data_IF_443694315879
#
_entry.id   IF_443694315879
#
_cell.length_a   1.000
_cell.length_b   1.000
_cell.length_c   1.000
_cell.angle_alpha   90.00
_cell.angle_beta   90.00
_cell.angle_gamma   90.00
#
_symmetry.space_group_name_H-M   'P 1'
#
loop_
_entity.id
_entity.type
_entity.pdbx_description
1 polymer ?
#
# COMPACT_ATOMS: atom_id res chain seq x y z
N UNK A 1 24.02 21.04 17.86
CA UNK A 1 24.02 20.21 16.77
C UNK A 1 22.66 20.25 16.14
N UNK A 2 22.41 19.81 14.80
CA UNK A 2 20.88 20.02 14.43
C UNK A 2 20.18 19.11 14.39
N UNK A 3 19.14 19.19 14.58
CA UNK A 3 18.09 17.92 15.11
C UNK A 3 17.07 18.21 14.14
N UNK A 4 17.02 16.44 13.15
CA UNK A 4 15.91 16.46 12.30
C UNK A 4 14.96 15.29 12.65
N UNK A 5 13.58 15.63 12.63
CA UNK A 5 12.62 14.96 12.94
C UNK A 5 12.28 14.55 12.11
N UNK A 6 11.92 13.06 11.88
CA UNK A 6 11.07 11.98 11.18
C UNK A 6 10.09 11.73 11.37
N UNK A 7 8.89 12.20 11.03
CA UNK A 7 7.40 11.42 10.96
C UNK A 7 7.30 10.67 9.63
N UNK A 8 6.78 9.23 10.50
CA UNK A 8 6.35 8.48 9.94
C UNK A 8 4.62 8.34 9.81
N UNK A 9 4.25 8.96 10.94
CA UNK A 9 2.80 8.48 11.67
C UNK A 9 2.01 9.50 11.41
N UNK A 10 0.32 9.50 11.02
CA UNK A 10 -0.65 10.52 10.87
C UNK A 10 -1.23 9.95 12.56
N UNK A 11 -0.40 10.92 13.34
CA UNK A 11 -1.21 10.66 14.81
C UNK A 11 -2.55 11.51 15.25
N UNK A 12 -3.56 11.31 15.44
CA UNK A 12 -4.94 11.32 15.27
C UNK A 12 -5.61 11.79 16.37
N UNK A 13 -5.42 11.13 17.93
CA UNK A 13 -5.99 10.27 18.85
C UNK A 13 -4.67 9.93 19.88
N UNK A 14 -4.77 10.10 20.97
CA UNK A 14 -5.27 11.32 21.79
C UNK A 14 -4.86 12.75 21.38
N UNK A 15 -5.44 13.78 20.71
CA UNK A 15 -4.96 14.94 20.78
C UNK A 15 -4.16 15.57 21.47
N UNK A 16 -4.16 15.36 22.73
CA UNK A 16 -3.10 15.94 23.77
C UNK A 16 -1.28 15.38 23.13
N UNK A 17 -1.33 14.07 22.89
CA UNK A 17 -0.57 13.27 22.72
C UNK A 17 0.07 14.29 21.25
N UNK A 18 -1.09 14.29 20.26
CA UNK A 18 -0.77 14.88 19.46
C UNK A 18 -0.06 16.38 18.97
N UNK A 19 -0.62 17.07 20.41
CA UNK A 19 -0.18 18.18 20.52
C UNK A 19 0.84 19.01 21.05
N UNK A 20 1.73 17.27 21.71
CA UNK A 20 2.70 17.75 22.67
C UNK A 20 3.68 17.11 21.91
N UNK A 21 3.49 16.28 21.13
CA UNK A 21 4.82 15.83 19.76
C UNK A 21 4.68 17.23 18.81
N UNK A 22 4.16 17.25 18.41
CA UNK A 22 3.49 18.73 17.28
C UNK A 22 4.73 19.79 18.14
N UNK A 23 4.45 20.28 19.14
CA UNK A 23 5.35 21.34 20.44
C UNK A 23 6.60 21.08 20.25
N UNK A 24 6.93 19.73 20.88
CA UNK A 24 8.35 19.66 21.08
C UNK A 24 9.54 19.86 19.14
N UNK A 25 8.27 18.90 18.54
CA UNK A 25 8.55 18.70 16.86
C UNK A 25 8.99 20.82 16.66
N UNK A 26 8.12 21.44 16.50
CA UNK A 26 8.02 22.97 15.78
C UNK A 26 9.18 23.88 16.73
N UNK A 27 9.75 23.43 18.13
CA UNK A 27 10.35 24.14 19.28
C UNK A 27 11.60 23.53 18.59
N UNK A 28 12.02 22.33 18.59
CA UNK A 28 13.46 22.41 18.49
C UNK A 28 13.67 21.05 17.42
N UNK A 29 13.76 20.93 16.39
CA UNK A 29 13.36 20.41 15.28
C UNK A 29 14.27 21.47 14.27
N UNK A 30 15.28 21.82 13.88
CA UNK A 30 15.89 22.33 12.69
C UNK A 30 15.22 21.78 11.28
N UNK A 31 15.19 20.81 10.79
CA UNK A 31 14.05 20.15 9.95
C UNK A 31 13.05 18.98 10.51
N UNK A 32 11.84 19.07 9.91
CA UNK A 32 11.07 18.06 10.11
C UNK A 32 10.72 17.40 8.69
N UNK A 33 11.00 16.02 8.53
CA UNK A 33 11.24 15.03 7.60
C UNK A 33 10.28 14.43 7.68
N UNK A 34 9.15 14.28 6.59
CA UNK A 34 7.74 13.76 6.54
C UNK A 34 7.47 12.61 5.08
N UNK A 35 7.14 11.50 5.81
CA UNK A 35 7.16 10.55 4.78
C UNK A 35 6.23 10.51 3.22
N UNK A 36 5.73 11.71 3.28
CA UNK A 36 4.56 11.44 2.39
C UNK A 36 3.96 13.22 2.59
N UNK A 37 3.47 13.84 1.47
CA UNK A 37 2.56 15.05 1.87
C UNK A 37 1.04 15.08 2.25
N UNK A 38 0.70 13.91 2.29
CA UNK A 38 -0.57 13.45 3.44
C UNK A 38 -0.01 13.69 4.86
N UNK A 39 1.37 13.60 5.21
CA UNK A 39 1.91 13.93 6.92
C UNK A 39 2.20 15.11 6.46
N UNK A 40 2.94 15.67 5.73
CA UNK A 40 3.04 17.06 6.03
C UNK A 40 2.04 18.01 5.91
N UNK A 41 1.04 17.64 5.49
CA UNK A 41 0.08 18.45 5.58
C UNK A 41 -0.50 18.34 6.90
N UNK A 42 -0.59 17.05 7.29
CA UNK A 42 -1.21 17.21 8.74
C UNK A 42 -0.54 17.68 10.07
N UNK A 43 1.46 17.54 9.89
CA UNK A 43 2.04 18.51 10.60
C UNK A 43 1.60 19.76 10.73
N UNK A 44 1.88 20.15 9.39
CA UNK A 44 1.19 21.72 9.50
C UNK A 44 0.20 22.47 9.44
N UNK A 45 -0.80 21.25 9.58
CA UNK A 45 -2.06 21.59 10.65
C UNK A 45 -1.69 22.98 12.11
N UNK A 46 -0.63 22.02 12.76
CA UNK A 46 -0.51 22.43 13.86
C UNK A 46 0.23 23.84 13.64
N UNK A 47 -0.10 24.71 14.71
CA UNK A 47 0.38 26.02 15.33
C UNK A 47 1.76 26.07 15.99
N UNK A 48 1.83 24.96 16.03
CA UNK A 48 3.54 24.95 16.75
C UNK A 48 4.67 24.57 15.70
N UNK A 49 4.36 24.18 14.49
CA UNK A 49 4.99 23.39 13.39
C UNK A 49 4.96 24.88 11.76
N UNK A 50 6.02 25.54 11.77
CA UNK A 50 6.06 26.33 10.81
C UNK A 50 6.24 25.76 9.46
N UNK A 51 5.72 26.31 8.45
CA UNK A 51 5.74 25.24 6.82
C UNK A 51 7.08 25.49 6.46
N UNK A 52 7.99 26.37 6.82
CA UNK A 52 9.25 26.13 6.35
C UNK A 52 10.82 25.43 7.29
N UNK A 53 9.74 24.53 7.76
CA UNK A 53 10.56 23.25 8.57
C UNK A 53 10.18 21.96 7.78
N UNK A 54 9.17 22.07 7.24
CA UNK A 54 8.24 20.96 6.90
C UNK A 54 8.85 20.26 5.63
N UNK A 55 9.99 19.40 5.34
CA UNK A 55 10.36 18.63 4.23
C UNK A 55 9.76 17.74 3.97
N UNK A 56 9.67 17.34 2.57
CA UNK A 56 8.80 15.39 2.34
C UNK A 56 9.92 14.80 2.05
N UNK A 57 10.12 13.52 2.29
CA UNK A 57 11.20 13.04 2.41
C UNK A 57 10.52 11.99 1.96
N UNK A 58 10.37 10.76 0.54
CA UNK A 58 9.82 9.49 0.41
C UNK A 58 10.32 8.26 0.89
N UNK A 59 9.83 7.43 1.57
CA UNK A 59 10.03 6.09 1.54
C UNK A 59 10.93 5.61 0.29
N UNK A 60 11.60 4.34 0.46
CA UNK A 60 12.52 4.24 -1.11
C UNK A 60 12.32 2.66 -0.81
N UNK A 61 11.96 1.84 -1.78
CA UNK A 61 12.41 0.57 -1.82
C UNK A 61 13.43 0.05 -2.67
N UNK A 62 14.08 -1.14 -2.02
CA UNK A 62 15.24 -1.39 -2.85
C UNK A 62 15.05 -2.41 -3.70
N UNK A 63 15.43 -1.78 -5.19
CA UNK A 63 14.91 -1.98 -6.28
C UNK A 63 15.72 -3.62 -6.41
N UNK A 64 16.63 -3.96 -5.75
CA UNK A 64 17.74 -5.26 -5.85
C UNK A 64 16.96 -6.45 -5.42
N UNK A 65 16.10 -5.86 -4.49
CA UNK A 65 15.08 -7.06 -3.55
C UNK A 65 13.74 -7.17 -4.48
N UNK A 66 12.94 -5.97 -4.77
CA UNK A 66 11.65 -5.95 -5.41
C UNK A 66 11.73 -5.33 -7.13
N UNK A 67 11.79 -6.45 -8.04
CA UNK A 67 11.70 -5.63 -9.37
C UNK A 67 11.00 -6.91 -9.96
N UNK A 68 10.57 -6.75 -11.12
CA UNK A 68 9.85 -8.07 -11.91
C UNK A 68 11.07 -8.90 -12.29
N UNK A 69 9.92 -10.43 -11.91
CA UNK A 69 10.39 -11.59 -11.56
C UNK A 69 9.25 -12.42 -12.25
N UNK A 70 9.61 -13.57 -12.83
CA UNK A 70 8.76 -15.11 -13.45
C UNK A 70 8.10 -15.12 -12.14
N UNK A 71 6.81 -15.46 -12.22
CA UNK A 71 5.71 -15.85 -11.30
C UNK A 71 5.28 -17.40 -11.10
N UNK A 72 6.15 -18.30 -11.93
CA UNK A 72 5.57 -19.54 -12.54
C UNK A 72 5.94 -20.52 -11.32
N UNK A 73 7.27 -20.69 -10.59
CA UNK A 73 7.31 -21.47 -9.56
C UNK A 73 6.66 -20.86 -8.26
N UNK A 74 6.17 -19.61 -8.10
CA UNK A 74 5.40 -19.07 -6.92
C UNK A 74 4.26 -19.82 -7.01
N UNK A 75 3.12 -19.21 -8.52
CA UNK A 75 1.83 -19.65 -8.76
C UNK A 75 1.83 -21.40 -8.49
N UNK A 76 2.86 -22.04 -8.95
CA UNK A 76 2.80 -23.51 -8.61
C UNK A 76 2.83 -23.57 -7.05
N UNK A 77 3.65 -23.24 -6.06
CA UNK A 77 3.74 -23.50 -4.43
C UNK A 77 2.37 -23.07 -4.21
N UNK A 78 1.70 -22.10 -4.48
CA UNK A 78 -0.02 -21.80 -3.96
C UNK A 78 -0.49 -22.64 -4.66
N UNK A 79 -0.40 -23.54 -5.64
CA UNK A 79 -1.53 -24.71 -6.55
C UNK A 79 -2.65 -23.14 -7.27
N UNK A 80 -1.68 -22.41 -7.70
CA UNK A 80 -2.30 -21.26 -8.52
C UNK A 80 -2.15 -21.59 -10.17
N UNK A 81 -3.26 -21.71 -10.62
CA UNK A 81 -3.50 -21.88 -12.15
C UNK A 81 -2.10 -20.71 -12.82
N UNK A 82 -1.23 -21.37 -13.67
CA UNK A 82 -0.64 -20.37 -14.75
C UNK A 82 -0.99 -18.92 -15.39
N UNK A 83 -2.57 -19.54 -15.85
CA UNK A 83 -3.33 -18.86 -16.54
C UNK A 83 -4.57 -18.23 -15.38
N UNK A 84 -4.25 -18.07 -14.68
CA UNK A 84 -5.33 -17.67 -13.53
C UNK A 84 -5.07 -15.46 -13.44
N UNK A 85 -6.23 -14.98 -13.57
CA UNK A 85 -6.26 -13.86 -13.03
C UNK A 85 -5.93 -13.61 -11.15
N UNK A 86 -4.82 -13.11 -11.02
CA UNK A 86 -4.59 -13.29 -9.18
C UNK A 86 -4.60 -12.00 -9.03
N UNK A 87 -5.66 -11.09 -7.82
CA UNK A 87 -5.86 -9.90 -7.67
C UNK A 87 -5.21 -10.53 -6.03
N UNK A 88 -4.20 -9.38 -5.46
CA UNK A 88 -3.60 -9.56 -4.57
C UNK A 88 -3.46 -8.71 -3.84
N UNK A 89 -3.60 -8.67 -1.80
CA UNK A 89 -3.32 -7.75 -0.97
C UNK A 89 -3.03 -8.52 -0.22
N UNK A 90 -1.19 -7.53 0.01
CA UNK A 90 -0.72 -7.63 1.22
C UNK A 90 -0.48 -6.67 2.22
N UNK A 91 -0.36 -6.97 3.36
CA UNK A 91 -0.73 -6.31 4.84
C UNK A 91 -1.27 -7.08 6.06
N UNK A 92 -0.88 -6.74 7.07
CA UNK A 92 -1.45 -6.72 8.55
C UNK A 92 -2.97 -6.39 8.50
N UNK A 93 -3.56 -7.82 9.34
CA UNK A 93 -4.64 -8.15 9.70
C UNK A 93 -5.11 -7.16 10.64
N UNK A 94 -5.95 -6.14 10.26
CA UNK A 94 -6.37 -5.47 11.32
C UNK A 94 -7.43 -4.20 10.81
N UNK A 95 -7.75 -3.38 12.10
CA UNK A 95 -9.26 -2.90 11.83
C UNK A 95 -9.24 -1.68 10.94
N UNK A 96 -8.07 -1.28 9.83
CA UNK A 96 -8.04 -0.31 9.18
C UNK A 96 -7.48 -0.52 7.78
N UNK A 97 -6.81 -1.63 7.32
CA UNK A 97 -6.42 -1.93 6.19
C UNK A 97 -7.52 -2.61 5.16
N UNK A 98 -8.20 -2.70 5.53
CA UNK A 98 -9.92 -2.90 4.42
C UNK A 98 -10.01 -4.38 4.04
N UNK A 99 -9.61 -5.76 4.42
CA UNK A 99 -10.02 -6.78 4.19
C UNK A 99 -11.01 -7.16 3.81
N UNK A 100 -12.11 -6.71 5.45
CA UNK A 100 -13.38 -6.44 4.54
C UNK A 100 -13.56 -5.76 3.00
N UNK A 101 -13.63 -4.80 3.08
CA UNK A 101 -13.73 -4.12 1.76
C UNK A 101 -12.77 -4.65 0.55
N UNK A 102 -11.99 -5.49 0.66
CA UNK A 102 -11.30 -6.17 -0.50
C UNK A 102 -11.90 -7.24 -0.99
N UNK A 103 -12.80 -7.93 0.45
CA UNK A 103 -13.55 -9.18 0.16
C UNK A 103 -14.79 -8.86 -0.67
N UNK A 104 -15.82 -7.92 -0.09
CA UNK A 104 -16.94 -7.46 -0.79
C UNK A 104 -16.10 -6.90 -1.91
N UNK A 105 -15.36 -6.65 -2.93
CA UNK A 105 -14.96 -6.01 -3.63
C UNK A 105 -15.04 -6.83 -4.83
N UNK A 106 -13.91 -7.83 -4.56
CA UNK A 106 -13.40 -9.16 -5.24
C UNK A 106 -14.36 -10.38 -5.55
N UNK A 107 -15.57 -10.63 -4.67
CA UNK A 107 -16.73 -10.99 -4.82
C UNK A 107 -17.04 -11.08 -6.12
N UNK A 108 -17.75 -9.91 -6.49
CA UNK A 108 -18.62 -10.01 -7.69
C UNK A 108 -17.99 -10.86 -8.70
N UNK A 109 -16.25 -10.35 -8.85
CA UNK A 109 -15.66 -10.89 -10.14
C UNK A 109 -15.22 -12.41 -10.43
N UNK A 110 -15.45 -12.73 -8.74
CA UNK A 110 -14.56 -14.29 -8.81
C UNK A 110 -16.08 -14.86 -9.10
N UNK A 111 -16.95 -14.36 -9.23
CA UNK A 111 -18.21 -15.29 -9.42
C UNK A 111 -18.54 -15.35 -10.47
N UNK A 112 -18.00 -14.29 -11.53
CA UNK A 112 -18.17 -14.16 -12.75
C UNK A 112 -16.87 -14.93 -13.68
N UNK A 113 -15.64 -15.10 -13.01
CA UNK A 113 -14.72 -15.45 -13.59
C UNK A 113 -13.74 -16.42 -12.65
N UNK A 114 -14.38 -18.03 -13.03
CA UNK A 114 -14.01 -18.85 -12.65
C UNK A 114 -12.94 -19.33 -12.32
N UNK A 115 -11.54 -18.33 -13.09
CA UNK A 115 -9.80 -18.63 -13.26
C UNK A 115 -9.42 -17.50 -12.27
N UNK A 116 -10.34 -16.19 -11.42
CA UNK A 116 -9.83 -15.32 -11.22
C UNK A 116 -9.37 -15.88 -9.84
N UNK A 117 -8.40 -15.72 -8.69
CA UNK A 117 -8.10 -15.92 -7.37
C UNK A 117 -7.77 -14.63 -6.99
N UNK A 118 -8.53 -14.74 -5.70
CA UNK A 118 -8.29 -13.69 -4.33
C UNK A 118 -7.28 -14.23 -3.80
N UNK A 119 -6.06 -13.34 -3.66
CA UNK A 119 -4.80 -13.89 -2.80
C UNK A 119 -4.73 -12.75 -1.55
N UNK A 120 -4.67 -12.86 -0.11
CA UNK A 120 -4.47 -12.42 0.97
C UNK A 120 -3.12 -13.10 1.76
N UNK A 121 -2.44 -12.06 1.95
CA UNK A 121 -1.00 -12.26 2.58
C UNK A 121 -1.04 -11.46 4.20
N UNK A 122 -0.73 -11.85 5.57
CA UNK A 122 -0.78 -11.27 6.50
C UNK A 122 -1.08 -11.67 7.52
N UNK A 123 -0.54 -11.25 8.53
CA UNK A 123 -1.06 -11.69 9.90
C UNK A 123 -1.30 -9.96 10.83
N UNK A 124 -2.06 -10.62 11.94
CA UNK A 124 -2.35 -9.72 13.08
C UNK A 124 -1.44 -9.20 13.94
N UNK A 125 -1.42 -8.31 14.73
CA UNK A 125 -0.51 -7.78 16.30
C UNK A 125 -0.77 -9.19 17.01
N UNK A 126 0.24 -9.56 17.72
CA UNK A 126 0.37 -10.18 18.99
C UNK A 126 -1.19 -9.54 19.71
N UNK A 127 -2.05 -10.91 20.24
CA UNK A 127 -3.12 -10.23 21.13
C UNK A 127 -4.19 -9.95 20.62
N UNK A 128 -4.29 -9.95 18.65
CA UNK A 128 -5.01 -9.23 17.82
C UNK A 128 -5.24 -10.81 17.17
N UNK A 129 -5.42 -11.97 17.12
CA UNK A 129 -5.35 -12.97 16.29
C UNK A 129 -6.80 -13.16 16.13
N UNK A 130 -7.76 -12.87 17.11
CA UNK A 130 -9.16 -12.75 16.67
C UNK A 130 -9.98 -12.61 15.40
N UNK A 131 -8.64 -11.21 14.81
CA UNK A 131 -8.84 -10.59 13.35
C UNK A 131 -8.93 -11.63 12.53
N UNK A 132 -7.79 -12.38 12.25
CA UNK A 132 -7.27 -13.37 11.33
C UNK A 132 -8.54 -14.69 11.75
N UNK A 133 -9.08 -14.80 13.13
CA UNK A 133 -10.63 -15.66 13.06
C UNK A 133 -11.78 -15.11 12.31
N UNK A 134 -11.74 -13.66 12.77
CA UNK A 134 -12.70 -13.16 11.76
C UNK A 134 -13.15 -12.89 10.15
N UNK A 135 -11.60 -12.64 9.68
CA UNK A 135 -11.17 -12.70 8.41
C UNK A 135 -11.67 -14.03 7.78
N UNK A 136 -11.04 -15.36 8.31
CA UNK A 136 -11.16 -16.41 7.85
C UNK A 136 -12.47 -17.07 7.88
N UNK A 137 -13.20 -16.71 9.16
CA UNK A 137 -14.59 -16.84 8.82
C UNK A 137 -15.70 -15.64 7.82
N UNK A 138 -14.96 -14.63 7.49
CA UNK A 138 -15.95 -14.43 6.57
C UNK A 138 -15.71 -14.95 4.97
N UNK A 139 -14.02 -15.21 4.81
CA UNK A 139 -13.78 -16.22 3.59
C UNK A 139 -14.48 -17.26 3.58
N UNK A 140 -14.47 -18.20 4.66
CA UNK A 140 -15.47 -19.58 4.40
C UNK A 140 -17.15 -19.28 4.20
N UNK A 141 -17.22 -18.55 4.61
CA UNK A 141 -18.86 -17.66 4.37
C UNK A 141 -19.05 -17.75 2.99
N UNK A 142 -18.19 -16.89 2.50
CA UNK A 142 -18.37 -16.47 1.03
C UNK A 142 -18.65 -17.25 0.31
N UNK A 143 -19.43 -17.05 -0.98
CA UNK A 143 -19.58 -17.45 -2.09
C UNK A 143 -19.01 -18.18 -2.78
N UNK A 144 -17.68 -17.76 -2.97
CA UNK A 144 -16.41 -17.72 -3.73
C UNK A 144 -15.29 -18.25 -2.66
N UNK A 145 -15.39 -19.40 -1.50
CA UNK A 145 -14.38 -19.50 -0.93
C UNK A 145 -13.40 -20.02 -1.53
N UNK A 146 -13.58 -21.25 -2.33
CA UNK A 146 -13.09 -21.77 -3.15
C UNK A 146 -11.97 -21.01 -3.97
N UNK A 147 -12.18 -19.56 -4.43
CA UNK A 147 -11.22 -18.94 -5.48
C UNK A 147 -10.34 -18.29 -4.25
N UNK A 148 -10.94 -17.96 -2.63
CA UNK A 148 -10.05 -17.09 -2.21
C UNK A 148 -8.67 -18.21 -1.16
N UNK A 149 -7.63 -17.43 -1.69
CA UNK A 149 -6.84 -18.01 -0.50
C UNK A 149 -5.85 -16.87 0.14
N UNK A 150 -5.78 -17.50 1.18
CA UNK A 150 -5.32 -16.57 2.22
C UNK A 150 -4.05 -17.11 3.36
N UNK A 151 -3.20 -16.50 3.10
CA UNK A 151 -1.53 -17.05 4.18
C UNK A 151 -1.25 -16.05 4.97
N UNK A 152 -0.57 -16.74 6.48
CA UNK A 152 -0.17 -15.51 7.14
C UNK A 152 1.29 -14.91 6.48
N UNK A 153 2.05 -14.59 7.88
CA UNK A 153 3.28 -13.51 7.09
C UNK A 153 4.17 -14.42 6.16
N UNK A 154 4.54 -14.03 4.89
CA UNK A 154 5.50 -14.62 4.33
C UNK A 154 6.80 -13.48 4.18
N UNK A 155 7.94 -14.08 4.50
CA UNK A 155 8.92 -13.71 3.84
C UNK A 155 9.32 -12.92 2.73
N UNK A 156 9.26 -13.33 1.72
CA UNK A 156 9.53 -13.66 0.31
C UNK A 156 8.66 -12.80 -0.25
N UNK A 157 8.37 -10.98 0.59
CA UNK A 157 7.01 -10.61 -0.51
C UNK A 157 6.72 -10.54 -1.73
N UNK A 158 8.26 -9.81 -2.06
CA UNK A 158 8.91 -10.07 -3.56
C UNK A 158 8.09 -11.82 -4.37
N UNK A 159 8.05 -12.65 -4.22
CA UNK A 159 7.68 -13.80 -4.87
C UNK A 159 5.78 -13.52 -5.09
N UNK A 160 5.40 -12.93 -3.59
CA UNK A 160 3.88 -13.16 -4.11
C UNK A 160 3.66 -11.59 -4.74
N UNK A 161 4.13 -10.95 -4.79
CA UNK A 161 3.67 -9.60 -5.54
C UNK A 161 3.91 -10.15 -7.50
N UNK A 162 4.86 -10.55 -7.51
CA UNK A 162 4.91 -10.84 -8.61
C UNK A 162 4.29 -11.93 -9.39
N UNK A 163 3.54 -12.71 -8.09
CA UNK A 163 2.24 -13.60 -8.76
C UNK A 163 0.91 -13.11 -8.97
N UNK A 164 0.95 -11.92 -8.84
CA UNK A 164 -0.53 -10.80 -8.55
C UNK A 164 -0.43 -10.29 -9.99
N UNK A 165 -1.64 -10.31 -10.58
CA UNK A 165 -1.81 -9.50 -11.48
C UNK A 165 -2.53 -7.79 -11.46
N UNK A 166 -3.02 -8.03 -10.52
CA UNK A 166 -3.43 -6.79 -9.60
C UNK A 166 -3.21 -6.32 -8.04
N UNK A 167 -2.32 -5.57 -7.91
CA UNK A 167 -2.40 -5.28 -6.66
C UNK A 167 -3.46 -4.47 -5.90
N UNK A 168 -4.04 -4.53 -4.63
CA UNK A 168 -5.50 -3.95 -4.31
C UNK A 168 -4.99 -3.64 -2.79
N UNK A 169 -5.21 -2.37 -2.55
CA UNK A 169 -4.66 -1.50 -0.84
C UNK A 169 -6.15 -0.42 -0.86
N UNK A 170 -7.27 -1.57 -0.13
CA UNK A 170 -8.59 -0.66 0.14
C UNK A 170 -8.26 0.06 1.76
N UNK A 171 -7.03 0.59 2.23
CA UNK A 171 -7.20 1.17 3.45
C UNK A 171 -8.02 2.02 3.99
N UNK A 172 -9.02 1.58 4.58
CA UNK A 172 -10.37 2.02 5.50
C UNK A 172 -9.57 3.81 6.28
N UNK A 173 -8.50 3.76 6.57
CA UNK A 173 -7.93 4.81 7.23
C UNK A 173 -7.02 5.78 6.24
N UNK A 174 -6.51 6.75 6.17
CA UNK A 174 -5.14 7.29 5.65
C UNK A 174 -4.14 6.37 5.93
N UNK A 175 -3.44 5.76 4.92
CA UNK A 175 -1.98 5.44 5.61
C UNK A 175 -1.01 5.72 5.42
N UNK A 176 0.01 6.77 6.16
CA UNK A 176 1.02 7.93 5.47
C UNK A 176 1.46 7.31 4.19
N UNK A 177 2.35 6.67 4.36
CA UNK A 177 2.78 5.90 2.82
C UNK A 177 3.00 4.44 2.76
N UNK A 178 1.97 3.37 2.48
CA UNK A 178 2.07 2.14 2.59
C UNK A 178 3.32 1.68 1.72
N UNK A 179 4.40 1.33 2.30
CA UNK A 179 5.69 0.14 1.42
C UNK A 179 5.12 -1.04 0.56
N UNK A 180 4.35 -1.32 1.07
CA UNK A 180 3.35 -2.40 0.24
C UNK A 180 2.90 -2.06 -0.95
N UNK A 181 2.16 -0.47 -1.14
CA UNK A 181 2.18 -0.28 -2.59
C UNK A 181 3.49 -0.17 -3.18
N UNK A 182 4.69 0.26 -2.86
CA UNK A 182 6.04 1.01 -3.48
C UNK A 182 6.71 -0.74 -3.60
N UNK A 183 6.68 -1.26 -2.82
CA UNK A 183 7.10 -3.22 -3.42
C UNK A 183 6.40 -3.62 -4.32
N UNK A 184 4.97 -3.52 -4.57
CA UNK A 184 4.01 -4.09 -5.54
C UNK A 184 4.31 -3.01 -7.02
N UNK A 185 4.45 -1.79 -6.89
CA UNK A 185 4.90 -0.99 -8.03
C UNK A 185 6.57 -1.21 -8.48
N UNK A 186 7.33 -1.32 -7.70
CA UNK A 186 8.31 -1.96 -8.28
C UNK A 186 8.49 -3.62 -8.80
N UNK A 187 7.78 -4.42 -8.41
CA UNK A 187 7.36 -5.37 -9.13
C UNK A 187 6.44 -5.52 -10.35
N UNK A 188 5.92 -4.01 -10.63
CA UNK A 188 5.27 -4.25 -12.08
C UNK A 188 3.94 -4.75 -11.97
N UNK A 189 3.07 -3.93 -10.43
CA UNK A 189 1.90 -4.22 -10.57
C UNK A 189 1.39 -3.15 -10.67
N UNK A 190 -0.05 -2.88 -11.73
CA UNK A 190 -0.93 -2.05 -11.60
C UNK A 190 -1.97 -1.68 -9.92
N UNK A 191 -2.10 -1.09 -9.61
CA UNK A 191 -2.45 -0.66 -7.81
C UNK A 191 -3.83 -0.02 -8.15
N UNK A 192 -4.73 -0.91 -7.62
CA UNK A 192 -5.87 -0.24 -7.15
C UNK A 192 -5.92 -0.22 -5.40
N UNK A 193 -6.52 1.00 -5.15
CA UNK A 193 -6.80 1.58 -3.50
C UNK A 193 -7.82 2.64 -3.62
N UNK A 194 -7.85 2.97 -2.09
CA UNK A 194 -9.06 3.94 -1.57
C UNK A 194 -7.83 5.60 -2.06
N UNK A 195 -8.56 6.72 -2.68
CA UNK A 195 -8.51 7.73 -2.46
C UNK A 195 -7.93 8.71 -1.67
N UNK A 196 -7.16 8.10 -0.50
CA UNK A 196 -6.76 9.05 0.59
C UNK A 196 -5.49 8.83 0.80
N UNK A 197 -4.84 9.76 2.18
CA UNK A 197 -3.52 9.30 2.15
C UNK A 197 -2.51 9.44 1.45
N UNK A 198 -1.45 8.92 1.70
CA UNK A 198 -0.27 8.94 1.02
C UNK A 198 0.08 8.16 -0.55
N UNK A 199 -1.28 7.06 -0.75
CA UNK A 199 -1.63 6.07 -1.66
C UNK A 199 -2.18 7.02 -3.16
N UNK A 200 -2.40 8.47 -2.64
CA UNK A 200 -3.28 9.34 -3.95
C UNK A 200 -1.39 10.07 -4.02
N UNK A 201 -0.60 9.51 -3.57
CA UNK A 201 0.84 10.27 -4.04
C UNK A 201 1.60 8.88 -4.74
N UNK A 202 1.72 7.80 -4.79
CA UNK A 202 2.12 6.90 -5.17
C UNK A 202 0.94 6.12 -6.50
N UNK A 203 0.08 6.73 -6.75
CA UNK A 203 -0.72 6.44 -7.60
C UNK A 203 -1.19 7.47 -8.42
N UNK A 204 -1.09 7.45 -10.04
CA UNK A 204 -1.06 8.53 -10.33
C UNK A 204 -2.64 7.68 -11.35
N UNK A 205 -3.40 8.22 -11.39
CA UNK A 205 -5.21 7.30 -11.41
C UNK A 205 -4.83 7.66 -13.00
N UNK A 206 -4.97 6.73 -13.82
CA UNK A 206 -4.97 6.52 -15.20
C UNK A 206 -4.09 5.85 -15.66
N UNK A 207 -2.89 6.14 -15.21
CA UNK A 207 -1.36 5.42 -15.43
C UNK A 207 -0.93 4.54 -15.07
N UNK A 208 -0.62 4.78 -13.51
CA UNK A 208 -0.32 3.43 -12.94
C UNK A 208 -1.31 2.35 -11.94
N UNK A 209 -2.37 3.12 -11.89
CA UNK A 209 -3.15 2.45 -11.30
C UNK A 209 -4.93 3.25 -11.26
N UNK A 210 -5.58 2.63 -10.21
CA UNK A 210 -6.91 3.70 -10.09
C UNK A 210 -7.49 3.93 -8.82
N UNK A 211 -8.24 4.79 -8.83
CA UNK A 211 -8.27 5.06 -6.96
C UNK A 211 -10.04 4.78 -6.46
N UNK A 212 -10.77 4.40 -6.03
CA UNK A 212 -11.71 4.44 -5.84
C UNK A 212 -12.35 5.56 -4.61
N UNK A 213 -13.05 5.97 -4.00
CA UNK A 213 -13.96 6.80 -2.90
C UNK A 213 -13.89 5.92 -2.04
N UNK A 214 -13.21 6.31 -0.83
CA UNK A 214 -12.62 5.50 0.77
C UNK A 214 -14.34 5.29 1.34
N UNK A 215 -13.92 3.37 1.82
CA UNK A 215 -15.19 3.04 2.12
C UNK A 215 -16.32 2.23 1.58
N UNK A 216 -15.75 2.62 -0.05
CA UNK A 216 -16.60 2.02 -1.05
C UNK A 216 -16.55 0.91 -1.74
N UNK A 217 -16.71 -0.15 -1.11
CA UNK A 217 -16.53 -1.36 -1.83
C UNK A 217 -16.81 -1.13 -3.43
N UNK A 218 -17.84 -0.84 -3.70
CA UNK A 218 -18.71 -1.30 -4.75
C UNK A 218 -18.06 -0.17 -5.70
N UNK A 219 -17.52 1.01 -5.74
CA UNK A 219 -16.29 1.79 -6.58
C UNK A 219 -15.14 1.09 -7.05
N UNK A 220 -14.98 0.11 -5.79
CA UNK A 220 -13.26 -0.30 -5.32
C UNK A 220 -13.54 -1.79 -6.61
N UNK A 221 -14.42 -2.62 -6.30
CA UNK A 221 -15.09 -3.56 -7.17
C UNK A 221 -15.24 -3.07 -8.67
N UNK A 222 -15.28 -2.47 -9.27
CA UNK A 222 -15.50 -1.40 -10.47
C UNK A 222 -14.32 -1.04 -10.88
N UNK A 223 -13.08 -0.61 -10.14
CA UNK A 223 -12.08 -0.48 -10.88
C UNK A 223 -11.04 -1.22 -10.64
N UNK A 224 -11.17 -2.68 -9.92
CA UNK A 224 -10.91 -3.86 -10.20
C UNK A 224 -11.18 -4.45 -11.37
N UNK A 225 -12.39 -4.41 -11.68
CA UNK A 225 -12.99 -5.09 -12.60
C UNK A 225 -12.74 -4.46 -14.15
N UNK A 226 -12.62 -3.41 -14.22
CA UNK A 226 -11.88 -2.62 -15.01
C UNK A 226 -10.28 -2.97 -15.97
N UNK A 227 -9.60 -3.08 -14.60
CA UNK A 227 -8.18 -4.13 -14.88
C UNK A 227 -8.24 -5.38 -15.09
N UNK A 228 -9.40 -6.39 -14.49
CA UNK A 228 -9.20 -7.66 -14.40
C UNK A 228 -10.17 -7.90 -16.15
N UNK A 229 -10.70 -7.24 -16.93
CA UNK A 229 -11.02 -7.23 -18.29
C UNK A 229 -9.80 -6.52 -19.06
N UNK A 230 -8.84 -6.09 -18.76
CA UNK A 230 -8.24 -5.34 -19.72
C UNK A 230 -6.79 -5.65 -19.69
N UNK A 231 -5.93 -6.16 -20.34
CA UNK A 231 -5.06 -7.27 -19.86
C UNK A 231 -3.62 -5.99 -20.22
N UNK A 232 -3.72 -5.60 -21.48
CA UNK A 232 -2.95 -4.89 -22.25
C UNK A 232 -2.96 -3.37 -21.13
N UNK A 233 -4.06 -2.84 -20.69
CA UNK A 233 -4.19 -2.18 -19.61
C UNK A 233 -3.29 -2.14 -18.18
N UNK A 234 -3.10 -3.41 -17.88
CA UNK A 234 -2.87 -3.95 -16.55
C UNK A 234 -1.12 -3.77 -17.10
N UNK A 235 -0.40 -4.36 -18.53
CA UNK A 235 0.52 -4.25 -18.55
C UNK A 235 0.97 -2.90 -18.35
N UNK A 236 0.59 -2.14 -19.13
CA UNK A 236 0.90 -0.76 -19.17
C UNK A 236 1.18 -0.07 -18.05
N UNK A 237 0.03 0.00 -17.00
CA UNK A 237 0.33 0.25 -15.65
C UNK A 237 1.02 0.16 -15.39
N UNK A 238 1.24 -1.39 -14.87
CA UNK A 238 2.55 -2.01 -14.45
C UNK A 238 3.80 -1.98 -14.73
N UNK A 239 4.40 -1.76 -16.01
CA UNK A 239 5.43 -0.61 -16.57
C UNK A 239 5.33 0.50 -16.11
N UNK A 240 4.43 1.51 -15.76
CA UNK A 240 4.23 2.90 -15.49
C UNK A 240 4.57 3.10 -13.70
N UNK A 241 4.20 1.72 -13.34
CA UNK A 241 4.56 1.40 -11.84
C UNK A 241 6.00 1.39 -11.24
N UNK A 242 6.47 0.73 -12.26
CA UNK A 242 8.03 0.36 -12.13
C UNK A 242 8.27 1.73 -12.68
N UNK A 243 7.99 2.33 -13.45
CA UNK A 243 8.91 3.89 -13.84
C UNK A 243 8.82 4.60 -12.75
N UNK A 244 7.80 5.23 -12.38
CA UNK A 244 7.43 5.80 -11.49
C UNK A 244 8.07 5.92 -9.95
N UNK A 245 7.96 4.09 -9.65
CA UNK A 245 8.91 3.78 -8.52
C UNK A 245 9.92 4.04 -8.56
N UNK A 246 10.69 3.59 -9.84
CA UNK A 246 11.91 4.05 -9.53
C UNK A 246 12.81 5.75 -9.87
N UNK A 247 11.86 6.62 -10.00
CA UNK A 247 11.89 7.95 -9.85
C UNK A 247 11.81 8.42 -8.66
N UNK A 248 10.98 8.27 -8.05
CA UNK A 248 10.44 8.63 -6.86
C UNK A 248 10.68 8.07 -5.43
N UNK A 249 10.96 6.48 -5.69
CA UNK A 249 10.46 5.85 -4.40
C UNK A 249 11.27 4.99 -4.35
N UNK A 250 12.48 5.26 -5.25
CA UNK A 250 13.62 4.09 -4.79
C UNK A 250 14.54 4.11 -3.92
N UNK A 251 14.97 3.13 -3.41
CA UNK A 251 16.20 3.81 -2.24
C UNK A 251 17.16 4.64 -2.48
N UNK A 252 17.84 4.72 -3.38
CA UNK A 252 18.95 5.43 -4.68
C UNK A 252 18.08 7.02 -4.21
N UNK A 253 16.89 6.79 -4.56
CA UNK A 253 15.60 8.35 -4.34
C UNK A 253 16.11 8.91 -2.96
N UNK A 254 15.03 8.11 -1.91
CA UNK A 254 15.96 8.24 -0.54
C UNK A 254 17.15 8.50 -0.11
N UNK A 255 18.06 7.69 -0.32
CA UNK A 255 19.28 8.17 0.18
C UNK A 255 20.10 9.49 -0.45
N UNK A 256 19.49 10.24 -1.90
CA UNK A 256 20.22 11.09 -2.24
C UNK A 256 19.26 12.40 -1.69
N UNK A 257 18.17 12.21 -1.41
CA UNK A 257 16.94 13.54 -0.72
C UNK A 257 17.88 13.44 0.41
N UNK A 258 18.04 12.81 1.06
CA UNK A 258 18.42 12.47 3.28
C UNK A 258 19.95 13.05 2.91
N UNK A 259 20.95 12.71 2.04
CA UNK A 259 22.32 13.41 1.27
C UNK A 259 22.15 14.63 1.55
N UNK A 260 21.46 15.24 0.70
CA UNK A 260 20.96 16.67 0.18
C UNK A 260 20.71 17.44 1.57
N UNK A 261 19.72 16.89 2.36
CA UNK A 261 19.46 17.26 3.43
C UNK A 261 20.71 17.50 4.58
N UNK A 262 21.53 16.75 4.88
CA UNK A 262 22.62 15.86 5.55
C UNK A 262 23.34 17.29 5.39
N UNK A 263 23.40 17.76 4.12
CA UNK A 263 24.75 18.93 3.33
C UNK A 263 24.66 20.05 3.77
N UNK A 264 22.79 20.36 4.13
CA UNK A 264 22.68 21.81 4.60
C UNK A 264 23.07 22.20 6.24
N UNK A 265 23.51 21.70 6.97
CA UNK A 265 24.50 20.88 8.23
C UNK A 265 25.93 20.78 8.07
#
# INVERSE_FOLDING_TARGET
LPLIWHVHEIIVKPKAISDFINFLMGRYADTIVTVSNAVANHVKQSRYVKDDQVQVIYNGVDNAVYQVMPASAVRDQFGIAQDALVIGMVGRVNAWKGQGDFLEAVTPILQTNSKAVAFLAGSAFEGEEWRVDELEKAISDSPVAGQIKRIDYYSKTTELYNMFDIFVLPSTNPDPLPTVVLESMACGKPVVGYRHGGVCEMVKEGENGLLATPNQPAELSKAIQELADNTEKREQFGKASVQRQKELFSLQSYIRNFSELYRKY
#
